data_IF_296960308426
#
_entry.id   IF_296960308426
#
_cell.length_a   1.000
_cell.length_b   1.000
_cell.length_c   1.000
_cell.angle_alpha   90.00
_cell.angle_beta   90.00
_cell.angle_gamma   90.00
#
_symmetry.space_group_name_H-M   'P 1'
#
loop_
_entity.id
_entity.type
_entity.pdbx_description
1 polymer ?
#
# COMPACT_ATOMS: atom_id res chain seq x y z
N UNK A 1 -21.96 28.27 8.03
CA UNK A 1 -21.22 27.60 8.84
C UNK A 1 -20.02 26.51 7.92
N UNK A 2 -21.03 25.83 7.26
CA UNK A 2 -20.47 24.83 6.01
C UNK A 2 -19.53 25.04 5.44
N UNK A 3 -19.67 26.38 4.47
CA UNK A 3 -18.38 26.73 3.76
C UNK A 3 -17.03 27.12 4.48
N UNK A 4 -16.90 27.83 6.07
CA UNK A 4 -15.59 27.70 6.65
C UNK A 4 -14.81 26.84 6.96
N UNK A 5 -15.77 25.26 7.05
CA UNK A 5 -14.98 24.25 7.67
C UNK A 5 -14.81 23.78 6.23
N UNK A 6 -14.77 23.94 5.17
CA UNK A 6 -14.00 23.21 3.65
C UNK A 6 -13.06 23.88 3.19
N UNK A 7 -13.01 25.26 3.06
CA UNK A 7 -11.90 26.02 2.77
C UNK A 7 -10.70 25.58 3.82
N UNK A 8 -10.83 25.34 4.79
CA UNK A 8 -9.10 25.01 5.78
C UNK A 8 -9.05 23.43 5.27
N UNK A 9 -10.07 22.70 4.54
CA UNK A 9 -9.39 21.37 4.60
C UNK A 9 -7.88 21.14 3.21
N UNK A 10 -7.31 20.95 3.18
CA UNK A 10 -6.21 20.90 2.56
C UNK A 10 -6.82 19.93 1.31
N UNK A 11 -7.20 18.87 2.11
CA UNK A 11 -7.27 17.52 1.10
C UNK A 11 -8.83 17.42 0.33
N UNK A 12 -9.25 18.76 1.03
CA UNK A 12 -10.85 18.89 -0.45
C UNK A 12 -10.81 19.37 -1.76
N UNK A 13 -11.16 18.26 -2.38
CA UNK A 13 -11.08 18.72 -3.71
C UNK A 13 -9.57 17.78 -4.37
N UNK A 14 -8.57 17.18 -3.75
CA UNK A 14 -7.72 16.92 -4.60
C UNK A 14 -7.61 15.47 -4.79
N UNK A 15 -6.63 15.24 -6.22
CA UNK A 15 -6.71 14.20 -6.18
C UNK A 15 -5.34 13.03 -5.77
N UNK A 16 -5.64 11.82 -5.04
CA UNK A 16 -5.13 11.04 -4.49
C UNK A 16 -5.10 9.50 -5.26
N UNK A 17 -3.87 9.75 -5.63
CA UNK A 17 -3.72 8.15 -6.16
C UNK A 17 -2.78 6.96 -5.01
N UNK A 18 -3.57 6.14 -5.30
CA UNK A 18 -3.39 4.91 -4.42
C UNK A 18 -2.71 3.96 -4.92
N UNK A 19 -1.37 3.59 -4.47
CA UNK A 19 -0.62 2.65 -4.93
C UNK A 19 -0.44 1.35 -4.17
N UNK A 20 -0.70 -0.12 -4.16
CA UNK A 20 0.13 -0.74 -3.51
C UNK A 20 -0.81 -2.41 -3.63
N UNK A 21 -0.36 -3.15 -2.97
CA UNK A 21 -1.14 -4.40 -2.74
C UNK A 21 -2.56 -4.48 -2.78
N UNK A 22 -2.56 -5.92 -2.47
CA UNK A 22 -4.31 -5.92 -1.97
C UNK A 22 -4.77 -6.05 -0.64
N UNK A 23 -3.69 -5.62 0.17
CA UNK A 23 -4.05 -4.14 1.42
C UNK A 23 -4.68 -3.43 1.08
N UNK A 24 -3.96 -2.54 -0.13
CA UNK A 24 -4.47 -0.96 -0.39
C UNK A 24 -5.56 -1.56 -1.70
N UNK A 25 -5.73 -2.44 -2.50
CA UNK A 25 -6.75 -2.93 -3.42
C UNK A 25 -8.55 -3.48 -2.93
N UNK A 26 -7.97 -4.03 -1.89
CA UNK A 26 -8.92 -4.76 -1.32
C UNK A 26 -9.41 -6.10 -2.03
N UNK A 27 -9.31 -6.21 -3.23
CA UNK A 27 -9.36 -8.03 -3.80
C UNK A 27 -8.64 -8.63 -3.62
N UNK A 28 -9.43 -9.32 -2.89
CA UNK A 28 -8.35 -10.96 -2.38
C UNK A 28 -9.36 -11.87 -3.35
N UNK A 29 -9.99 -11.98 -4.34
CA UNK A 29 -10.21 -13.02 -5.28
C UNK A 29 -9.00 -13.94 -5.69
N UNK A 30 -7.62 -13.63 -5.92
CA UNK A 30 -6.70 -13.92 -5.72
C UNK A 30 -6.42 -14.87 -4.82
N UNK A 31 -6.43 -14.92 -3.52
CA UNK A 31 -5.63 -15.42 -2.29
C UNK A 31 -5.99 -16.74 -2.23
N UNK A 32 -5.36 -17.40 -1.80
CA UNK A 32 -5.99 -18.86 -1.71
C UNK A 32 -5.17 -19.08 -0.14
N UNK A 33 -5.80 -19.77 0.68
CA UNK A 33 -6.07 -20.10 1.78
C UNK A 33 -4.88 -21.44 2.03
N UNK A 34 -4.76 -22.02 3.43
CA UNK A 34 -3.42 -22.98 3.62
C UNK A 34 -4.17 -24.59 2.92
N UNK A 35 -5.10 -24.81 2.60
CA UNK A 35 -5.60 -25.69 1.98
C UNK A 35 -5.94 -25.22 0.34
N UNK A 36 -5.35 -24.26 0.02
CA UNK A 36 -5.51 -24.40 -1.68
C UNK A 36 -6.61 -23.49 -2.05
N UNK A 37 -7.19 -23.19 -1.58
CA UNK A 37 -9.24 -22.69 -1.85
C UNK A 37 -9.01 -21.44 -2.28
N UNK A 38 -9.27 -21.14 -3.36
CA UNK A 38 -9.09 -18.86 -3.66
C UNK A 38 -10.55 -18.35 -3.12
N UNK A 39 -10.74 -17.46 -2.32
CA UNK A 39 -11.38 -16.48 -1.92
C UNK A 39 -12.11 -16.21 -3.26
N UNK A 40 -13.37 -16.59 -2.93
CA UNK A 40 -14.50 -16.47 -3.99
C UNK A 40 -15.08 -14.85 -4.05
N UNK A 41 -15.07 -14.07 -3.04
CA UNK A 41 -15.35 -13.22 -2.96
C UNK A 41 -14.37 -12.43 -2.11
N UNK A 42 -14.27 -10.77 -2.30
CA UNK A 42 -13.45 -9.77 -1.53
C UNK A 42 -14.75 -9.73 -0.16
N UNK A 43 -14.32 -9.78 1.30
CA UNK A 43 -14.83 -9.75 2.61
C UNK A 43 -15.09 -8.17 2.55
N UNK A 44 -14.36 -7.37 1.79
CA UNK A 44 -14.68 -5.96 1.97
C UNK A 44 -16.22 -5.40 0.90
N UNK A 45 -16.30 -4.51 1.62
CA UNK A 45 -17.66 -4.02 0.47
C UNK A 45 -17.24 -2.72 -0.61
N UNK A 46 -17.65 -3.68 -2.17
CA UNK A 46 -17.65 -2.76 -2.97
C UNK A 46 -18.35 -1.91 -3.54
N UNK A 47 -17.71 -0.38 -3.74
CA UNK A 47 -18.51 0.50 -3.99
C UNK A 47 -18.25 1.00 -5.77
N UNK A 48 -19.60 0.55 -6.17
CA UNK A 48 -19.51 0.61 -7.75
C UNK A 48 -19.99 2.37 -8.12
N UNK A 49 -19.94 3.10 -7.41
CA UNK A 49 -19.63 4.46 -7.68
C UNK A 49 -18.42 5.07 -7.87
N UNK A 50 -17.80 4.57 -7.08
CA UNK A 50 -16.08 4.54 -6.89
C UNK A 50 -15.17 3.84 -7.66
N UNK A 51 -15.69 2.12 -8.27
CA UNK A 51 -15.11 1.42 -8.60
C UNK A 51 -13.72 0.79 -7.97
N UNK A 52 -13.92 0.63 -6.55
CA UNK A 52 -13.13 0.21 -5.96
C UNK A 52 -13.65 -0.25 -4.81
N UNK A 53 -13.21 -0.80 -4.01
CA UNK A 53 -13.39 -1.71 -2.62
C UNK A 53 -13.12 -0.26 -1.26
N UNK A 54 -13.97 -0.46 -0.38
CA UNK A 54 -14.01 0.16 0.61
C UNK A 54 -12.69 0.21 1.25
N UNK A 55 -11.18 0.69 0.98
CA UNK A 55 -10.29 0.21 1.61
C UNK A 55 -9.73 1.73 1.90
N UNK A 56 -8.63 1.48 2.60
CA UNK A 56 -8.01 3.08 3.79
C UNK A 56 -8.36 4.71 2.68
N UNK A 57 -7.53 4.12 1.31
CA UNK A 57 -8.08 4.78 0.65
C UNK A 57 -9.49 5.83 0.24
N UNK A 58 -10.13 4.90 0.16
CA UNK A 58 -12.09 5.08 -0.26
C UNK A 58 -12.30 6.19 1.06
N UNK A 59 -11.53 5.57 1.87
CA UNK A 59 -12.73 6.17 3.29
C UNK A 59 -11.53 7.39 3.51
N UNK A 60 -10.66 8.08 3.15
CA UNK A 60 -9.98 9.31 3.14
C UNK A 60 -10.74 9.94 2.06
N UNK A 61 -10.62 9.07 0.68
CA UNK A 61 -11.22 10.35 -0.20
C UNK A 61 -12.86 10.58 -0.29
N UNK A 62 -13.80 9.44 0.68
CA UNK A 62 -15.24 9.80 0.80
C UNK A 62 -14.70 11.15 2.00
N UNK A 63 -14.63 10.87 2.71
CA UNK A 63 -14.14 11.82 4.07
C UNK A 63 -13.87 13.46 3.92
N UNK A 64 -12.80 13.27 2.31
CA UNK A 64 -12.78 15.02 1.93
C UNK A 64 -12.74 15.33 0.90
N UNK A 65 -14.08 14.47 0.20
CA UNK A 65 -14.43 14.66 -1.14
C UNK A 65 -13.23 15.03 -2.35
N UNK A 66 -12.47 13.88 -2.53
CA UNK A 66 -11.39 13.88 -3.26
C UNK A 66 -11.54 13.11 -4.12
N UNK A 67 -11.14 13.22 -5.33
CA UNK A 67 -11.05 12.24 -6.77
C UNK A 67 -9.78 11.39 -6.02
N UNK A 68 -10.84 9.89 -6.13
CA UNK A 68 -9.61 8.73 -5.86
C UNK A 68 -9.08 8.08 -7.44
N UNK A 69 -7.98 7.72 -7.51
CA UNK A 69 -7.54 6.39 -8.30
C UNK A 69 -6.72 5.84 -7.56
N UNK A 70 -7.05 4.38 -7.56
CA UNK A 70 -6.79 3.37 -6.64
C UNK A 70 -5.86 2.36 -7.71
N UNK A 71 -4.28 2.36 -8.18
CA UNK A 71 -3.98 1.36 -8.81
C UNK A 71 -3.83 0.35 -8.01
N UNK A 72 -3.56 -0.03 -6.89
CA UNK A 72 -3.26 -1.19 -6.34
C UNK A 72 -3.81 -2.87 -7.08
N UNK A 73 -3.13 -3.23 -6.72
CA UNK A 73 -3.23 -4.76 -7.42
C UNK A 73 -3.06 -6.19 -6.17
N UNK A 74 -4.17 -6.65 -6.11
CA UNK A 74 -3.92 -8.04 -5.45
C UNK A 74 -2.95 -9.08 -5.89
N UNK A 75 -1.82 -9.16 -4.98
CA UNK A 75 -0.35 -9.84 -5.01
C UNK A 75 0.59 -9.15 -5.93
N UNK A 76 0.25 -7.70 -6.11
CA UNK A 76 1.56 -6.58 -6.13
C UNK A 76 2.40 -6.38 -5.79
N UNK A 77 3.93 -6.13 -6.72
CA UNK A 77 4.97 -6.27 -6.05
C UNK A 77 5.23 -4.63 -6.33
N UNK A 78 6.49 -4.08 -6.03
CA UNK A 78 6.91 -2.69 -6.18
C UNK A 78 7.91 -3.15 -6.95
N UNK A 79 8.85 -4.29 -7.38
CA UNK A 79 9.77 -4.70 -8.34
C UNK A 79 9.36 -6.02 -9.23
N UNK A 80 10.25 -6.27 -9.80
CA UNK A 80 9.54 -7.85 -10.63
C UNK A 80 9.83 -8.59 -9.92
N UNK A 81 9.10 -9.90 -9.90
CA UNK A 81 9.51 -10.76 -8.96
C UNK A 81 10.13 -11.82 -10.13
N UNK A 82 11.13 -12.72 -9.18
CA UNK A 82 12.14 -13.86 -9.32
C UNK A 82 11.64 -14.60 -10.60
N UNK A 83 9.93 -14.77 -10.37
CA UNK A 83 9.23 -15.41 -11.16
C UNK A 83 9.27 -15.24 -12.68
N UNK A 84 8.86 -13.59 -13.06
CA UNK A 84 9.04 -12.93 -14.14
C UNK A 84 10.04 -13.24 -14.47
N UNK A 85 11.26 -12.37 -13.66
CA UNK A 85 12.54 -12.47 -14.23
C UNK A 85 13.32 -14.14 -15.08
N UNK A 86 12.55 -15.00 -14.24
CA UNK A 86 13.09 -16.53 -15.06
C UNK A 86 11.85 -16.68 -16.18
N UNK A 87 10.71 -16.36 -16.20
CA UNK A 87 10.57 -16.71 -17.30
C UNK A 87 9.33 -15.48 -18.09
N UNK A 88 9.40 -14.49 -18.15
CA UNK A 88 9.20 -13.33 -18.65
C UNK A 88 8.07 -13.54 -19.82
N UNK A 89 7.80 -14.68 -20.62
CA UNK A 89 6.63 -14.93 -21.66
C UNK A 89 5.45 -15.48 -20.76
N UNK A 90 5.83 -15.85 -19.76
CA UNK A 90 4.33 -16.59 -18.60
C UNK A 90 3.67 -15.64 -18.21
N UNK A 91 2.44 -15.46 -18.45
CA UNK A 91 1.59 -14.18 -17.73
C UNK A 91 1.29 -14.83 -16.57
N UNK A 92 0.83 -15.63 -16.29
CA UNK A 92 0.64 -16.34 -15.29
C UNK A 92 1.78 -15.84 -14.19
N UNK A 93 3.04 -16.44 -14.32
CA UNK A 93 4.30 -16.02 -13.11
C UNK A 93 4.62 -14.42 -13.43
N UNK A 94 4.03 -13.97 -14.28
CA UNK A 94 3.96 -12.38 -14.17
C UNK A 94 2.90 -11.77 -13.73
N UNK A 95 2.07 -12.38 -13.22
CA UNK A 95 0.89 -11.89 -12.35
C UNK A 95 0.96 -11.11 -11.47
N UNK A 96 2.05 -10.33 -10.55
CA UNK A 96 2.61 -10.34 -9.51
C UNK A 96 2.27 -8.79 -9.75
N UNK A 97 1.41 -8.35 -11.43
CA UNK A 97 1.49 -6.94 -11.09
C UNK A 97 3.07 -5.87 -10.46
N UNK A 98 4.16 -6.10 -11.36
CA UNK A 98 5.22 -5.01 -10.55
C UNK A 98 5.03 -3.93 -11.10
N UNK A 99 5.12 -2.98 -10.15
CA UNK A 99 4.39 -1.46 -10.21
C UNK A 99 5.48 -0.64 -11.38
N UNK A 100 6.86 -0.97 -10.64
CA UNK A 100 8.29 -0.25 -11.62
C UNK A 100 8.47 -0.98 -12.86
N UNK A 101 7.33 -1.85 -13.29
CA UNK A 101 7.34 -2.60 -14.62
C UNK A 101 7.01 -1.01 -15.69
N UNK A 102 5.52 -0.49 -15.46
CA UNK A 102 5.16 0.03 -16.40
C UNK A 102 4.12 1.50 -15.63
N UNK A 103 3.57 0.37 -14.25
CA UNK A 103 2.50 1.27 -13.91
C UNK A 103 2.66 2.73 -13.56
N UNK A 104 4.05 2.61 -12.68
CA UNK A 104 4.28 4.01 -12.46
C UNK A 104 4.81 5.00 -13.13
N UNK A 105 4.40 4.84 -14.17
CA UNK A 105 4.73 5.77 -15.71
C UNK A 105 2.94 6.20 -16.06
N UNK A 106 2.36 5.36 -15.79
CA UNK A 106 0.97 6.01 -16.02
C UNK A 106 -0.47 6.13 -15.02
N UNK A 107 0.28 7.15 -14.16
CA UNK A 107 -0.69 7.81 -12.77
C UNK A 107 -1.52 8.91 -13.32
N UNK A 108 -1.68 9.45 -14.68
CA UNK A 108 -2.41 10.80 -15.16
C UNK A 108 -2.03 11.92 -15.12
N UNK A 109 -2.23 12.72 -15.44
CA UNK A 109 -1.53 14.15 -15.61
C UNK A 109 -1.80 15.37 -14.15
N UNK A 110 -3.12 14.58 -13.53
CA UNK A 110 -3.88 15.48 -12.27
C UNK A 110 -3.87 15.08 -11.52
N UNK A 111 -2.71 15.63 -10.72
CA UNK A 111 -2.11 14.38 -8.93
C UNK A 111 -2.09 15.40 -8.34
N UNK A 112 -2.51 15.18 -7.53
CA UNK A 112 -2.23 15.98 -5.69
C UNK A 112 -1.17 15.41 -5.18
N UNK A 113 -1.89 14.30 -4.48
CA UNK A 113 -1.09 12.92 -3.71
C UNK A 113 -1.10 11.47 -3.99
N UNK A 114 -0.02 11.41 -3.88
CA UNK A 114 0.78 9.50 -4.35
C UNK A 114 1.09 8.95 -3.04
N UNK A 115 0.28 7.95 -2.83
CA UNK A 115 0.82 6.62 -1.51
C UNK A 115 0.74 5.92 -2.32
N UNK A 116 2.29 5.32 -1.72
CA UNK A 116 2.47 4.04 -1.86
C UNK A 116 3.15 2.89 -0.86
N UNK A 117 2.06 1.55 -0.63
CA UNK A 117 2.18 0.88 -0.19
C UNK A 117 2.76 -0.58 -0.63
N UNK A 118 3.88 -0.81 -0.59
CA UNK A 118 4.55 -2.27 -0.87
C UNK A 118 5.25 -3.09 -0.08
N UNK A 119 5.93 -4.22 -0.07
CA UNK A 119 6.89 -5.05 0.18
C UNK A 119 5.92 -6.34 1.03
N UNK A 120 4.55 -6.57 1.60
CA UNK A 120 4.31 -7.60 1.52
C UNK A 120 4.28 -8.86 0.43
N UNK A 121 4.32 -8.76 -0.51
CA UNK A 121 4.47 -9.32 -1.40
C UNK A 121 5.74 -9.28 -2.28
N UNK A 122 6.48 -8.14 -1.93
CA UNK A 122 8.04 -8.38 -2.33
C UNK A 122 9.16 -8.99 -1.71
N UNK A 123 8.82 -9.64 -0.33
CA UNK A 123 9.55 -10.14 0.54
C UNK A 123 9.38 -11.54 -0.19
N UNK A 124 8.98 -11.65 -0.05
CA UNK A 124 8.69 -13.25 -1.08
C UNK A 124 8.89 -13.67 -2.40
N UNK A 125 8.65 -12.89 -3.40
CA UNK A 125 9.02 -12.63 -4.41
C UNK A 125 10.03 -11.92 -5.29
N UNK A 126 10.68 -10.97 -4.50
CA UNK A 126 11.81 -10.10 -5.43
C UNK A 126 13.21 -10.41 -4.40
N UNK A 127 13.88 -9.50 -4.72
CA UNK A 127 14.84 -9.73 -4.21
C UNK A 127 15.29 -8.85 -4.00
N UNK A 128 15.95 -8.34 -2.68
CA UNK A 128 15.85 -7.45 -2.01
C UNK A 128 17.12 -6.45 -2.24
N UNK A 129 18.17 -6.50 -2.50
CA UNK A 129 19.28 -5.81 -2.95
C UNK A 129 19.87 -4.65 -2.17
N UNK A 130 20.55 -3.62 -2.69
CA UNK A 130 20.54 -2.95 -1.63
C UNK A 130 20.58 -1.06 -2.18
N UNK A 131 20.40 -0.49 -1.23
CA UNK A 131 19.90 0.83 -1.07
C UNK A 131 21.10 1.80 -2.44
N UNK A 132 21.67 0.97 -3.08
CA UNK A 132 22.40 2.02 -4.47
C UNK A 132 21.98 1.16 -5.92
N UNK A 133 21.23 0.01 -5.43
CA UNK A 133 20.67 -0.53 -6.60
C UNK A 133 19.54 0.74 -7.60
N UNK A 134 20.03 0.54 -8.82
CA UNK A 134 19.65 1.52 -10.02
C UNK A 134 18.31 0.64 -10.94
N UNK A 135 17.70 -0.66 -10.57
CA UNK A 135 16.98 -1.04 -11.48
C UNK A 135 15.88 -2.11 -10.30
N UNK A 136 14.83 -2.16 -11.76
CA UNK A 136 13.55 -2.51 -11.45
C UNK A 136 13.52 -3.95 -10.97
N UNK A 137 14.88 -4.86 -10.67
CA UNK A 137 14.38 -6.10 -10.60
C UNK A 137 14.90 -6.57 -9.08
N UNK A 138 15.47 -5.23 -8.05
CA UNK A 138 15.19 -5.76 -6.64
C UNK A 138 14.43 -4.87 -5.65
N UNK A 139 13.80 -4.74 -4.65
CA UNK A 139 13.30 -4.21 -4.03
C UNK A 139 13.70 -2.62 -3.77
N UNK A 140 15.11 -2.68 -3.01
CA UNK A 140 15.46 -1.29 -2.90
C UNK A 140 15.76 -0.07 -4.56
N UNK A 141 16.06 -1.15 -5.35
CA UNK A 141 16.06 -0.59 -6.60
C UNK A 141 14.90 -0.15 -7.68
N UNK A 142 13.88 -0.83 -7.19
CA UNK A 142 12.40 -0.34 -7.51
C UNK A 142 11.94 0.83 -7.17
N UNK A 143 12.60 1.14 -5.43
CA UNK A 143 11.71 2.26 -5.11
C UNK A 143 12.80 3.77 -5.55
N UNK A 144 13.89 3.06 -5.91
CA UNK A 144 14.60 4.44 -6.20
C UNK A 144 14.36 4.55 -8.10
N UNK A 145 13.95 3.81 -8.53
CA UNK A 145 13.63 3.68 -10.00
C UNK A 145 12.08 4.72 -10.03
N UNK A 146 11.04 4.51 -8.96
CA UNK A 146 9.79 4.88 -9.13
C UNK A 146 9.97 6.56 -8.32
N UNK A 147 10.37 6.24 -7.19
CA UNK A 147 10.55 7.71 -6.72
C UNK A 147 11.42 8.67 -7.52
N UNK A 148 12.61 8.28 -7.98
CA UNK A 148 13.32 9.33 -9.22
C UNK A 148 12.42 9.45 -10.07
N UNK A 149 11.68 8.54 -10.74
CA UNK A 149 10.42 8.75 -11.82
C UNK A 149 9.37 10.08 -11.16
N UNK A 150 9.05 9.64 -10.12
CA UNK A 150 8.06 10.46 -9.60
C UNK A 150 8.02 11.88 -9.29
N UNK A 151 9.04 12.05 -8.83
CA UNK A 151 9.43 13.43 -8.10
C UNK A 151 9.75 14.26 -9.15
N UNK A 152 10.31 13.47 -10.10
CA UNK A 152 10.58 14.27 -11.53
C UNK A 152 9.49 14.97 -12.42
N UNK A 153 8.89 13.77 -12.69
CA UNK A 153 7.31 14.03 -13.26
C UNK A 153 6.00 14.40 -12.88
N UNK A 154 6.27 14.18 -10.98
CA UNK A 154 5.26 15.26 -10.44
C UNK A 154 6.02 16.21 -9.15
N UNK A 155 6.17 17.53 -9.91
CA UNK A 155 7.57 18.25 -8.79
C UNK A 155 6.19 18.83 -8.13
N UNK A 156 5.00 18.90 -7.69
CA UNK A 156 4.28 19.46 -7.43
C UNK A 156 3.21 18.36 -6.64
N UNK A 157 3.54 17.12 -6.84
CA UNK A 157 2.45 16.60 -5.90
C UNK A 157 3.13 15.80 -4.67
N UNK A 158 2.27 15.65 -3.95
CA UNK A 158 2.73 15.38 -2.52
C UNK A 158 3.02 13.67 -2.46
N UNK A 159 4.15 13.06 -2.25
CA UNK A 159 4.43 11.59 -2.34
C UNK A 159 4.87 10.93 -0.85
N UNK A 160 3.92 10.05 -0.59
CA UNK A 160 4.14 9.70 1.02
C UNK A 160 4.39 8.04 0.82
N UNK A 161 5.06 7.35 1.05
CA UNK A 161 5.68 5.71 1.37
C UNK A 161 4.51 5.52 3.02
N UNK A 162 4.48 4.10 2.52
CA UNK A 162 3.85 3.62 3.87
C UNK A 162 4.44 2.17 4.18
N UNK A 163 5.02 2.36 5.24
CA UNK A 163 5.06 0.89 6.09
C UNK A 163 4.29 0.13 5.83
N UNK A 164 4.23 -0.87 5.66
CA UNK A 164 2.89 -1.98 5.82
C UNK A 164 2.83 -2.45 7.41
N UNK A 165 1.79 -2.39 7.96
CA UNK A 165 1.80 -3.07 9.15
C UNK A 165 1.44 -4.28 9.45
N UNK A 166 1.32 -5.32 7.78
CA UNK A 166 1.24 -6.85 7.93
C UNK A 166 2.48 -7.43 7.85
N UNK A 167 3.06 -8.26 8.45
CA UNK A 167 3.83 -9.56 8.46
C UNK A 167 4.95 -8.96 7.83
N UNK A 168 5.66 -7.76 7.55
CA UNK A 168 6.95 -7.35 6.56
C UNK A 168 7.85 -7.47 7.38
N UNK A 169 8.89 -8.61 7.09
CA UNK A 169 10.21 -8.04 7.27
C UNK A 169 11.28 -7.17 7.73
N UNK A 170 11.66 -7.04 8.88
CA UNK A 170 12.45 -5.99 9.29
C UNK A 170 13.18 -5.13 8.37
N UNK A 171 13.82 -6.28 6.99
CA UNK A 171 14.56 -5.87 6.41
C UNK A 171 14.02 -5.00 5.12
N UNK A 172 12.79 -5.47 4.93
CA UNK A 172 11.83 -5.04 3.99
C UNK A 172 11.36 -3.82 4.32
N UNK A 173 10.90 -3.51 5.50
CA UNK A 173 10.38 -2.46 6.50
C UNK A 173 11.71 -1.66 6.54
N UNK A 174 12.81 -1.94 6.73
CA UNK A 174 13.75 -0.78 6.78
C UNK A 174 14.26 -0.47 5.27
N UNK A 175 14.03 -1.31 4.36
CA UNK A 175 14.49 -0.51 3.05
C UNK A 175 13.37 0.09 2.53
N UNK A 176 11.99 0.23 2.81
CA UNK A 176 11.14 1.26 2.62
C UNK A 176 11.94 2.42 3.34
N UNK A 177 12.18 2.29 4.58
CA UNK A 177 12.01 3.58 5.36
C UNK A 177 13.44 4.37 4.57
N UNK A 178 15.11 3.47 4.30
CA UNK A 178 15.80 4.24 3.72
C UNK A 178 15.71 4.68 2.50
N UNK A 179 14.95 3.74 1.33
CA UNK A 179 14.89 4.83 0.48
C UNK A 179 13.88 6.13 0.35
N UNK A 180 13.06 5.86 1.01
CA UNK A 180 12.33 7.24 1.24
C UNK A 180 13.21 8.34 1.78
N UNK A 181 14.41 7.95 2.99
CA UNK A 181 14.77 8.87 3.87
C UNK A 181 15.89 9.39 2.31
N UNK A 182 16.48 8.84 1.47
CA UNK A 182 17.19 8.79 0.59
C UNK A 182 16.66 9.73 -0.56
N UNK A 183 15.12 9.48 -1.00
CA UNK A 183 14.59 10.78 -1.86
C UNK A 183 13.65 11.63 -1.34
N UNK A 184 13.88 11.60 -0.26
CA UNK A 184 13.33 12.67 0.75
C UNK A 184 11.79 12.96 0.67
N UNK A 185 10.96 11.21 0.84
CA UNK A 185 9.82 11.31 0.71
C UNK A 185 9.71 10.91 2.06
N UNK A 186 8.39 11.91 2.37
CA UNK A 186 8.02 11.52 3.91
C UNK A 186 7.09 10.33 3.70
N UNK A 187 7.34 9.49 4.92
CA UNK A 187 6.59 8.32 5.57
C UNK A 187 6.25 8.12 6.89
N UNK A 188 4.73 7.29 6.60
CA UNK A 188 4.31 6.71 8.08
C UNK A 188 4.24 5.21 8.08
N UNK A 189 5.00 5.27 8.76
CA UNK A 189 4.83 3.69 9.36
C UNK A 189 4.36 3.28 10.20
N UNK A 190 3.28 2.10 9.93
CA UNK A 190 2.42 1.76 10.16
C UNK A 190 2.23 0.59 11.68
N UNK A 191 3.91 -0.09 11.24
CA UNK A 191 4.27 -1.05 12.47
C UNK A 191 4.70 -0.39 13.44
N UNK A 192 4.77 1.13 13.60
CA UNK A 192 5.29 1.54 14.95
C UNK A 192 4.17 2.77 15.24
N UNK A 193 3.83 3.54 14.43
CA UNK A 193 3.09 4.29 14.63
C UNK A 193 1.53 4.28 15.24
N UNK A 194 0.82 2.99 14.57
CA UNK A 194 -0.55 3.14 15.07
C UNK A 194 -0.76 1.39 15.94
N UNK A 195 -1.60 1.87 16.55
CA UNK A 195 -2.46 0.64 17.41
C UNK A 195 -2.86 -0.61 16.99
N UNK A 196 -3.14 -0.43 15.70
CA UNK A 196 -3.22 -1.25 14.43
C UNK A 196 -1.77 -2.35 14.26
N UNK A 197 -1.90 -3.11 14.80
CA UNK A 197 -0.94 -4.63 14.62
C UNK A 197 -1.63 -5.52 14.18
N UNK A 198 -1.44 -5.62 13.20
CA UNK A 198 -1.82 -6.93 12.22
C UNK A 198 -0.29 -7.99 12.43
N UNK A 199 0.33 -7.11 12.72
CA UNK A 199 1.60 -7.73 12.56
C UNK A 199 1.67 -8.46 14.13
N UNK A 200 2.26 -10.02 13.61
CA UNK A 200 2.40 -10.48 14.68
C UNK A 200 3.76 -10.51 15.94
N UNK A 201 4.74 -9.62 15.18
CA UNK A 201 6.42 -9.01 15.42
C UNK A 201 5.81 -7.77 16.13
N UNK A 202 5.48 -7.24 16.69
CA UNK A 202 5.73 -5.80 17.11
C UNK A 202 6.31 -5.87 18.17
N UNK A 203 7.44 -5.91 18.20
CA UNK A 203 8.62 -5.84 19.56
C UNK A 203 7.86 -5.16 20.59
N UNK A 204 7.70 -6.23 21.89
CA UNK A 204 7.31 -5.90 22.98
C UNK A 204 6.10 -6.05 23.22
N UNK A 205 5.50 -6.65 22.59
CA UNK A 205 3.62 -6.60 22.11
C UNK A 205 3.63 -8.19 22.82
N UNK A 206 3.10 -8.44 24.51
CA UNK A 206 2.22 -9.92 24.52
C UNK A 206 1.38 -10.57 23.51
N UNK A 207 1.45 -11.89 23.12
CA UNK A 207 0.77 -12.84 22.18
C UNK A 207 -1.00 -12.57 22.95
N UNK A 208 -1.33 -12.25 24.07
CA UNK A 208 -2.73 -12.20 24.03
C UNK A 208 -3.11 -11.04 23.23
N UNK A 209 -1.91 -10.33 23.52
CA UNK A 209 -2.68 -8.49 23.01
C UNK A 209 -2.90 -8.87 21.45
N UNK A 210 -1.66 -9.36 20.98
CA UNK A 210 -1.75 -9.84 19.45
C UNK A 210 -3.05 -10.30 18.98
N UNK A 211 -3.77 -11.31 19.98
CA UNK A 211 -4.49 -12.61 19.54
C UNK A 211 -5.86 -11.60 19.29
N UNK A 212 -6.12 -10.74 20.44
CA UNK A 212 -7.02 -10.28 20.59
C UNK A 212 -7.36 -8.87 19.71
N UNK A 213 -6.22 -8.12 19.24
CA UNK A 213 -5.88 -7.51 17.30
C UNK A 213 -6.66 -8.19 16.40
N UNK A 214 -5.56 -9.16 16.46
CA UNK A 214 -5.81 -10.58 15.08
C UNK A 214 -7.23 -10.59 15.12
N UNK A 215 -8.22 -11.03 15.63
CA UNK A 215 -9.70 -11.18 16.40
C UNK A 215 -9.97 -10.42 15.83
N UNK A 216 -10.00 -8.82 16.22
CA UNK A 216 -10.86 -7.62 15.14
C UNK A 216 -10.75 -7.03 14.33
N UNK A 217 -9.52 -7.07 13.50
CA UNK A 217 -8.56 -6.65 12.73
C UNK A 217 -8.49 -7.48 11.39
N UNK A 218 -8.19 -8.52 11.44
CA UNK A 218 -8.40 -9.85 10.00
C UNK A 218 -9.58 -10.21 9.75
N UNK A 219 -9.44 -10.22 8.81
CA UNK A 219 -10.55 -10.80 8.13
C UNK A 219 -11.53 -12.00 8.75
N UNK A 220 -10.35 -12.71 8.88
CA UNK A 220 -10.67 -13.70 9.75
C UNK A 220 -9.63 -14.81 10.42
N UNK A 221 -9.15 -16.03 11.14
CA UNK A 221 -8.13 -17.09 11.48
C UNK A 221 -7.05 -17.15 10.33
N UNK A 222 -7.54 -17.18 9.00
CA UNK A 222 -6.52 -17.91 8.03
C UNK A 222 -6.38 -16.69 6.68
N UNK A 223 -6.98 -15.74 6.71
CA UNK A 223 -6.64 -14.67 5.89
C UNK A 223 -6.47 -13.21 6.51
N UNK A 224 -5.26 -12.91 6.83
CA UNK A 224 -4.56 -12.12 8.10
C UNK A 224 -4.93 -10.50 6.89
N UNK A 225 -5.35 -10.53 5.81
CA UNK A 225 -5.89 -9.34 5.66
C UNK A 225 -7.01 -8.71 6.47
N UNK A 226 -6.34 -7.31 6.35
CA UNK A 226 -7.38 -6.18 6.99
C UNK A 226 -8.85 -5.85 6.68
N UNK A 227 -9.31 -6.19 7.83
CA UNK A 227 -11.20 -6.03 7.63
C UNK A 227 -11.59 -4.66 7.49
N UNK A 228 -12.80 -4.78 7.38
CA UNK A 228 -13.69 -3.25 7.11
C UNK A 228 -13.25 -2.53 8.31
N UNK A 229 -12.99 -2.80 9.58
CA UNK A 229 -12.73 -1.84 10.85
C UNK A 229 -11.28 -1.58 10.69
N UNK A 230 -9.91 -2.16 10.10
CA UNK A 230 -8.84 -1.76 10.33
C UNK A 230 -8.49 -1.03 9.17
N UNK A 231 -9.42 -1.14 8.05
CA UNK A 231 -9.35 0.03 6.88
C UNK A 231 -10.23 1.33 7.02
N UNK A 232 -10.81 1.33 7.85
CA UNK A 232 -11.10 2.72 8.63
C UNK A 232 -10.26 3.22 9.40
N UNK A 233 -9.72 2.48 10.63
CA UNK A 233 -8.94 2.88 11.17
C UNK A 233 -7.55 2.96 11.08
N UNK A 234 -7.40 2.53 9.75
CA UNK A 234 -5.69 2.42 9.46
C UNK A 234 -6.64 4.29 8.89
N UNK A 235 -7.44 4.62 7.79
CA UNK A 235 -7.35 5.17 6.99
C UNK A 235 -7.45 6.84 8.24
N UNK A 236 -7.53 6.87 9.49
CA UNK A 236 -7.42 7.96 10.01
C UNK A 236 -6.03 8.63 10.60
N UNK A 237 -5.17 7.55 10.46
CA UNK A 237 -3.43 7.28 10.86
C UNK A 237 -3.26 7.92 9.18
N UNK A 238 -3.53 7.14 7.58
CA UNK A 238 -3.30 7.98 6.67
C UNK A 238 -3.57 9.19 6.41
N UNK A 239 -4.80 9.88 6.86
CA UNK A 239 -5.64 10.92 6.46
C UNK A 239 -4.67 12.09 7.58
N UNK A 240 -3.85 12.02 8.51
CA UNK A 240 -3.82 12.85 9.15
C UNK A 240 -1.82 12.96 8.93
N UNK A 241 -1.61 11.83 8.20
CA UNK A 241 -0.51 11.69 7.40
C UNK A 241 -0.56 12.74 6.33
N UNK A 242 -1.13 12.41 5.39
CA UNK A 242 -1.43 13.75 4.22
C UNK A 242 -1.46 14.66 4.71
N UNK A 243 -2.37 15.17 5.47
CA UNK A 243 -2.40 16.48 5.91
C UNK A 243 -0.93 17.53 6.76
N UNK A 244 0.34 16.61 6.78
CA UNK A 244 1.07 16.97 7.31
C UNK A 244 2.27 17.56 5.85
N UNK A 245 2.06 16.08 4.64
CA UNK A 245 2.89 16.38 4.05
C UNK A 245 2.91 17.40 2.50
#
# INVERSE_FOLDING_TARGET
MENTIMENNVLFGKHLIACGDSFTAGDFTRWTDSEGRAAKESPLVYDSEWGCYKTFPWWIARRNNMKLTNLAKCGGTIAISKEHLADPENVEIGSRHPFALETYKNLGDDVDYILIMYGLNDMYHTNLGTIDDETNETFYGAFNVVYKYLITKYPFAKIGAIVCNAYLSDEYAEAVRETAVKWGIPYLDLMKDTGISTTLNKKGMCDEAREIRNAQFHVNENNKHPNHKAHELMSTYVDDFLRRI
#
